data_IF_562609093301
#
_entry.id   IF_562609093301
#
_cell.length_a   1.000
_cell.length_b   1.000
_cell.length_c   1.000
_cell.angle_alpha   90.00
_cell.angle_beta   90.00
_cell.angle_gamma   90.00
#
_symmetry.space_group_name_H-M   'P 1'
#
loop_
_entity.id
_entity.type
_entity.pdbx_description
1 polymer ?
#
# COMPACT_ATOMS: atom_id res chain seq x y z
N UNK A 1 25.22 -16.20 -15.79
CA UNK A 1 25.05 -16.82 -14.44
C UNK A 1 25.34 -16.14 -13.32
N UNK A 2 24.45 -15.49 -12.59
CA UNK A 2 24.65 -14.69 -10.90
C UNK A 2 24.02 -15.40 -9.88
N UNK A 3 24.58 -15.94 -9.22
CA UNK A 3 24.44 -16.58 -8.12
C UNK A 3 23.93 -15.85 -6.67
N UNK A 4 22.80 -16.81 -6.45
CA UNK A 4 22.32 -16.98 -4.53
C UNK A 4 22.42 -15.42 -3.55
N UNK A 5 21.23 -14.82 -3.35
CA UNK A 5 21.10 -14.24 -2.16
C UNK A 5 19.98 -15.17 -1.30
N UNK A 6 20.08 -15.60 -0.14
CA UNK A 6 18.72 -16.62 0.42
C UNK A 6 18.42 -15.50 1.45
N UNK A 7 16.69 -15.37 1.43
CA UNK A 7 16.03 -15.34 2.32
C UNK A 7 16.26 -14.83 3.49
N UNK A 8 15.55 -14.04 3.99
CA UNK A 8 15.07 -14.50 5.81
C UNK A 8 13.51 -14.12 5.29
N UNK A 9 13.10 -15.61 6.19
CA UNK A 9 11.92 -15.20 7.28
C UNK A 9 11.08 -14.31 6.94
N UNK A 10 9.58 -14.78 6.74
CA UNK A 10 8.27 -14.30 7.35
C UNK A 10 7.80 -13.90 8.47
N UNK A 11 7.47 -12.55 8.46
CA UNK A 11 6.45 -11.72 9.40
C UNK A 11 5.29 -12.13 9.50
N UNK A 12 5.04 -12.15 10.97
CA UNK A 12 3.87 -13.05 11.29
C UNK A 12 2.26 -12.75 10.94
N UNK A 13 1.59 -12.99 10.23
CA UNK A 13 0.42 -13.24 9.95
C UNK A 13 -0.47 -13.10 11.11
N UNK A 14 -1.38 -11.99 11.63
CA UNK A 14 -1.91 -11.91 12.94
C UNK A 14 -3.32 -11.56 11.86
N UNK A 15 -4.25 -12.57 12.39
CA UNK A 15 -5.27 -12.89 11.75
C UNK A 15 -6.18 -11.94 11.97
N UNK A 16 -7.40 -11.23 11.19
CA UNK A 16 -8.74 -10.91 10.82
C UNK A 16 -8.53 -9.43 10.56
N UNK A 17 -8.32 -8.77 9.46
CA UNK A 17 -7.63 -7.11 9.53
C UNK A 17 -8.47 -6.26 8.61
N UNK A 18 -10.05 -6.26 8.92
CA UNK A 18 -10.29 -5.34 8.61
C UNK A 18 -10.13 -4.39 9.23
N UNK A 19 -9.39 -3.02 8.76
CA UNK A 19 -8.91 -1.64 9.65
C UNK A 19 -9.62 -1.30 10.03
N UNK A 20 -9.95 -1.27 11.69
CA UNK A 20 -10.94 -0.94 12.55
C UNK A 20 -10.52 0.46 12.35
N UNK A 21 -12.11 1.26 12.78
CA UNK A 21 -12.16 2.67 12.63
C UNK A 21 -10.96 3.61 13.52
N UNK A 22 -10.80 2.92 14.72
CA UNK A 22 -9.55 3.64 15.48
C UNK A 22 -8.28 3.75 14.53
N UNK A 23 -7.81 2.45 13.94
CA UNK A 23 -7.08 2.55 13.26
C UNK A 23 -6.92 3.44 11.88
N UNK A 24 -8.21 3.02 10.85
CA UNK A 24 -8.46 4.03 10.00
C UNK A 24 -8.02 5.61 10.36
N UNK A 25 -8.04 6.46 11.57
CA UNK A 25 -7.87 7.67 12.22
C UNK A 25 -6.78 7.99 12.18
N UNK A 26 -5.96 6.96 12.24
CA UNK A 26 -4.45 7.08 12.32
C UNK A 26 -3.59 6.90 11.63
N UNK A 27 -4.14 6.03 10.53
CA UNK A 27 -3.46 6.07 9.38
C UNK A 27 -3.14 7.38 7.99
N UNK A 28 -2.39 7.60 7.90
CA UNK A 28 -1.51 8.81 7.33
C UNK A 28 -2.73 9.40 5.83
N UNK A 29 -2.90 10.33 5.59
CA UNK A 29 -3.18 10.89 4.50
C UNK A 29 -2.37 10.88 3.61
N UNK A 30 -2.95 10.35 2.26
CA UNK A 30 -1.85 9.95 1.10
C UNK A 30 -2.89 10.09 0.03
N UNK A 31 -2.60 11.54 -0.63
CA UNK A 31 -3.34 12.22 -1.45
C UNK A 31 -2.76 11.25 -3.08
N UNK A 32 -4.08 11.48 -3.83
CA UNK A 32 -4.16 10.98 -5.05
C UNK A 32 -2.92 10.89 -6.19
N UNK A 33 -2.22 12.40 -5.82
CA UNK A 33 -1.13 12.67 -6.77
C UNK A 33 0.39 12.07 -6.35
N UNK A 34 -0.10 11.52 -4.84
CA UNK A 34 1.47 10.67 -4.44
C UNK A 34 1.58 9.62 -5.09
N UNK A 35 -0.14 9.01 -4.48
CA UNK A 35 0.16 7.49 -4.98
C UNK A 35 -0.12 7.51 -6.36
N UNK A 36 0.16 8.34 -7.53
CA UNK A 36 0.51 8.10 -8.76
C UNK A 36 2.41 8.32 -9.14
N UNK A 37 2.75 8.63 -8.30
CA UNK A 37 3.75 8.42 -7.98
C UNK A 37 4.56 7.10 -7.99
N UNK A 38 3.99 6.09 -7.09
CA UNK A 38 4.54 5.04 -7.21
C UNK A 38 3.44 3.81 -8.26
N UNK A 39 3.91 3.87 -9.29
CA UNK A 39 2.94 3.72 -10.60
C UNK A 39 3.69 3.02 -11.23
N UNK A 40 5.46 2.24 -10.54
CA UNK A 40 6.31 1.30 -10.97
C UNK A 40 6.88 -0.02 -10.57
N UNK A 41 7.31 -0.60 -11.19
CA UNK A 41 7.58 -2.03 -10.45
C UNK A 41 8.29 -1.98 -9.60
N UNK A 42 9.43 -1.00 -9.38
CA UNK A 42 9.81 -0.83 -7.88
C UNK A 42 9.44 -0.11 -7.33
N UNK A 43 8.28 0.25 -7.21
CA UNK A 43 7.19 1.77 -6.71
C UNK A 43 5.94 1.03 -6.79
N UNK A 44 5.35 0.24 -6.45
CA UNK A 44 3.89 -0.30 -6.74
C UNK A 44 2.94 0.19 -5.41
N UNK A 45 2.10 1.34 -5.56
CA UNK A 45 0.90 1.61 -4.81
C UNK A 45 -0.27 1.63 -5.31
N UNK A 46 -1.26 1.02 -4.51
CA UNK A 46 -2.44 0.80 -5.55
C UNK A 46 -3.80 1.46 -4.36
N UNK A 47 -4.56 2.34 -4.88
CA UNK A 47 -5.61 1.94 -3.55
C UNK A 47 -7.00 1.14 -4.15
N UNK A 48 -7.73 0.86 -2.53
CA UNK A 48 -8.69 -0.03 -2.66
C UNK A 48 -9.56 0.23 -1.39
N UNK A 49 -10.68 0.86 -1.87
CA UNK A 49 -11.26 1.33 -1.15
C UNK A 49 -11.23 2.48 -0.25
N UNK A 50 -10.79 3.87 -0.65
CA UNK A 50 -9.85 4.49 0.23
C UNK A 50 -8.29 4.13 1.26
N UNK A 51 -8.03 3.13 0.88
CA UNK A 51 -6.93 2.79 1.66
C UNK A 51 -5.76 2.76 0.67
N UNK A 52 -4.48 3.24 1.30
CA UNK A 52 -3.36 2.86 -0.03
C UNK A 52 -2.46 1.35 0.11
N UNK A 53 -2.38 0.43 0.07
CA UNK A 53 -1.06 -0.61 -0.13
C UNK A 53 -0.37 -0.49 -0.97
N UNK A 54 0.96 -0.91 -0.21
CA UNK A 54 2.65 -1.16 -1.21
C UNK A 54 1.86 -2.72 -1.69
N UNK A 55 2.10 -2.67 -2.49
CA UNK A 55 2.27 -3.65 -3.12
C UNK A 55 3.82 -4.01 -3.77
N UNK A 56 5.00 -3.68 -4.02
CA UNK A 56 5.97 -3.43 -4.43
C UNK A 56 7.08 -4.79 -3.98
N UNK A 57 6.74 -5.37 -3.20
CA UNK A 57 7.66 -6.76 -2.67
C UNK A 57 6.65 -7.86 -3.16
N UNK A 58 5.35 -7.51 -3.51
CA UNK A 58 4.10 -8.72 -3.48
C UNK A 58 4.04 -8.32 -5.57
N UNK A 59 4.22 -7.95 -6.17
CA UNK A 59 3.67 -8.04 -7.57
C UNK A 59 4.69 -8.48 -8.16
N UNK A 60 5.62 -9.31 -7.88
CA UNK A 60 6.24 -10.16 -8.82
C UNK A 60 5.70 -11.89 -8.71
N UNK A 61 4.77 -12.05 -7.11
CA UNK A 61 4.52 -12.91 -6.58
C UNK A 61 3.13 -13.17 -6.32
N UNK A 62 2.43 -11.83 -7.09
CA UNK A 62 1.00 -12.20 -7.69
C UNK A 62 0.65 -13.56 -8.61
N UNK A 63 -0.36 -14.12 -7.85
CA UNK A 63 -0.74 -15.36 -8.90
C UNK A 63 -1.57 -14.91 -9.87
N UNK A 64 -1.92 -13.91 -10.22
CA UNK A 64 -2.56 -13.56 -12.16
C UNK A 64 -1.50 -12.85 -12.79
N UNK A 65 -0.45 -12.95 -12.01
CA UNK A 65 0.77 -12.35 -12.60
C UNK A 65 1.18 -10.84 -12.40
N UNK A 66 2.53 -10.64 -13.06
CA UNK A 66 2.74 -9.15 -12.02
C UNK A 66 2.03 -8.25 -13.14
N UNK A 67 2.00 -8.34 -13.93
CA UNK A 67 1.39 -7.44 -15.37
C UNK A 67 -0.05 -6.85 -14.59
N UNK A 68 -0.98 -8.07 -14.14
CA UNK A 68 -2.54 -7.63 -13.55
C UNK A 68 -2.14 -6.69 -12.74
N UNK A 69 -1.15 -6.76 -11.60
CA UNK A 69 -1.09 -5.76 -10.99
C UNK A 69 -0.58 -4.50 -11.10
N UNK A 70 0.26 -4.72 -11.96
CA UNK A 70 1.18 -3.27 -12.17
C UNK A 70 0.51 -2.37 -13.10
N UNK A 71 -0.83 -2.54 -14.14
CA UNK A 71 -1.33 -2.28 -14.92
C UNK A 71 -2.15 -1.20 -13.60
N UNK A 72 -2.27 -1.09 -12.81
CA UNK A 72 -3.19 -0.56 -11.84
C UNK A 72 -2.07 0.14 -10.52
N UNK A 73 -0.95 0.25 -10.76
CA UNK A 73 -0.08 0.70 -10.18
C UNK A 73 -0.02 2.41 -10.13
N UNK A 74 0.17 3.02 -9.16
CA UNK A 74 -0.40 4.32 -8.72
C UNK A 74 -1.67 4.81 -9.06
N UNK A 75 -2.53 3.90 -8.79
CA UNK A 75 -3.87 3.73 -9.36
C UNK A 75 -5.13 3.15 -8.42
N UNK A 76 -6.53 3.49 -8.56
CA UNK A 76 -7.68 2.78 -7.71
C UNK A 76 -7.51 1.80 -8.50
N UNK A 77 -7.63 0.54 -7.99
CA UNK A 77 -8.33 -0.71 -8.65
C UNK A 77 -9.25 -1.35 -7.58
N UNK A 78 -10.09 -0.57 -7.16
CA UNK A 78 -11.26 -0.93 -6.12
C UNK A 78 -11.98 -2.18 -6.74
N UNK A 79 -12.69 -1.24 -7.87
CA UNK A 79 -13.62 -2.05 -9.09
C UNK A 79 -13.34 -3.25 -9.44
N UNK A 80 -12.05 -3.03 -10.03
CA UNK A 80 -11.41 -4.75 -10.68
C UNK A 80 -11.16 -5.77 -9.26
N UNK A 81 -10.31 -5.28 -8.44
CA UNK A 81 -9.93 -6.21 -7.26
C UNK A 81 -11.08 -6.71 -6.46
N UNK A 82 -12.40 -6.04 -6.46
CA UNK A 82 -13.53 -6.87 -5.67
C UNK A 82 -14.41 -8.07 -6.81
N UNK A 83 -14.47 -7.66 -7.70
CA UNK A 83 -15.09 -8.35 -9.24
C UNK A 83 -13.99 -9.85 -9.05
N UNK A 84 -12.72 -9.96 -9.19
CA UNK A 84 -11.97 -10.93 -8.96
C UNK A 84 -11.33 -11.34 -7.91
N UNK A 85 -11.51 -10.45 -6.53
CA UNK A 85 -10.61 -11.40 -5.75
C UNK A 85 -11.62 -10.72 -4.19
N UNK A 86 -11.68 -11.66 -3.40
CA UNK A 86 -12.22 -11.34 -2.13
C UNK A 86 -11.57 -10.28 -1.04
N UNK A 87 -12.08 -9.66 -0.46
CA UNK A 87 -12.00 -8.32 0.91
C UNK A 87 -10.77 -9.07 1.88
N UNK A 88 -10.82 -10.25 1.92
CA UNK A 88 -10.11 -11.42 3.16
C UNK A 88 -8.75 -11.71 2.52
N UNK A 89 -8.44 -11.54 1.21
CA UNK A 89 -6.99 -11.45 0.41
C UNK A 89 -6.12 -10.47 1.28
N UNK A 90 -6.83 -9.33 1.38
CA UNK A 90 -6.32 -7.75 2.14
C UNK A 90 -5.49 -8.34 3.53
N UNK A 91 -6.12 -9.64 4.07
CA UNK A 91 -5.76 -9.93 5.86
C UNK A 91 -4.61 -9.89 6.14
N UNK A 92 -3.75 -10.16 5.11
CA UNK A 92 -1.72 -10.01 5.41
C UNK A 92 -1.34 -8.78 4.71
N UNK A 93 -2.31 -7.80 4.45
CA UNK A 93 -1.94 -6.57 3.98
C UNK A 93 -2.21 -5.42 5.16
N UNK A 94 -0.88 -4.49 5.56
CA UNK A 94 -1.90 -3.34 5.69
C UNK A 94 -1.58 -2.26 5.08
N UNK A 95 -2.66 -1.39 5.54
CA UNK A 95 -2.85 -0.25 4.74
C UNK A 95 -1.38 0.66 4.90
N UNK A 96 -0.87 1.52 4.17
CA UNK A 96 0.24 2.37 4.01
C UNK A 96 -0.10 3.84 4.86
N UNK A 97 -1.64 3.76 4.31
CA UNK A 97 -2.40 5.15 4.67
C UNK A 97 -3.90 5.04 4.02
N UNK A 98 -4.35 6.48 4.34
CA UNK A 98 -5.88 6.63 3.72
C UNK A 98 -5.78 7.05 2.43
N UNK A 99 -6.54 7.00 0.85
CA UNK A 99 -6.73 7.90 0.31
C UNK A 99 -7.62 9.52 0.89
N UNK A 100 -6.78 10.44 0.71
CA UNK A 100 -7.42 12.06 0.62
C UNK A 100 -7.40 12.32 -0.31
N UNK A 101 -8.97 12.97 -0.59
CA UNK A 101 -8.84 13.81 -1.95
C UNK A 101 -8.99 14.94 -2.01
N UNK A 102 -8.04 15.29 -0.48
CA UNK A 102 -7.61 16.64 -0.35
C UNK A 102 -5.94 17.03 -1.20
N UNK A 103 -6.10 17.85 -2.77
CA UNK A 103 -5.06 17.83 -3.42
C UNK A 103 -3.82 18.65 -2.57
N UNK A 104 -4.58 19.09 -1.16
CA UNK A 104 -4.03 19.98 -0.13
C UNK A 104 -2.91 18.99 0.12
N UNK A 105 -1.91 18.83 0.10
CA UNK A 105 -0.65 18.23 0.58
C UNK A 105 -0.70 18.99 2.37
N UNK A 106 -0.92 18.50 3.12
CA UNK A 106 -0.40 18.75 4.32
C UNK A 106 1.15 18.02 4.39
N UNK A 107 1.94 19.01 4.07
CA UNK A 107 3.33 18.43 3.81
C UNK A 107 4.08 18.36 5.44
N UNK A 108 4.87 16.99 5.37
CA UNK A 108 5.34 16.12 6.33
C UNK A 108 5.36 16.87 7.46
N UNK A 109 4.17 16.57 8.54
CA UNK A 109 3.70 16.69 9.75
C UNK A 109 4.89 17.03 10.41
N UNK A 110 4.60 18.14 11.35
CA UNK A 110 5.90 18.63 12.31
C UNK A 110 6.66 17.79 12.59
N UNK A 111 8.08 17.58 11.89
CA UNK A 111 8.78 16.93 12.74
C UNK A 111 8.92 17.45 14.03
N UNK A 112 8.79 16.40 15.21
CA UNK A 112 9.06 16.92 16.73
C UNK A 112 10.40 17.83 17.02
N UNK A 113 9.79 18.97 17.61
CA UNK A 113 11.48 19.60 18.61
C UNK A 113 12.05 19.06 19.47
N UNK A 114 12.89 19.21 18.79
CA UNK A 114 14.79 19.31 19.49
C UNK A 114 15.44 19.89 18.98
N UNK A 115 15.98 21.30 19.25
CA UNK A 115 15.93 21.62 21.31
C UNK A 115 17.16 20.73 21.32
N UNK A 116 18.23 21.50 21.39
CA UNK A 116 19.35 21.59 22.04
C UNK A 116 20.33 23.32 21.71
N UNK A 117 20.68 24.10 22.66
CA UNK A 117 22.17 25.17 22.80
C UNK A 117 22.27 25.65 21.94
#
# INVERSE_FOLDING_TARGET
>A
EQPGAAAPAAAPAQAGGGVSAGELLELRAISRAEVRRHGTRESCWISLRDLVYDFTDFAERHPGGSEGLLRYAGGDATEIFESIHSQFMLDDFRPIGRLSDSDSDPGPGPASAGGSA
#
